data_IF_600400312545
#
_entry.id   IF_600400312545
#
_cell.length_a   1.000
_cell.length_b   1.000
_cell.length_c   1.000
_cell.angle_alpha   90.00
_cell.angle_beta   90.00
_cell.angle_gamma   90.00
#
_symmetry.space_group_name_H-M   'P 1'
#
loop_
_entity.id
_entity.type
_entity.pdbx_description
1 polymer ?
2 non-polymer ?
3 water ?
#
# COMPACT_ATOMS: atom_id res chain seq x y z
N UNK A 2 -15.80 -12.68 -6.23
CA UNK A 2 -14.96 -11.94 -5.23
C UNK A 2 -15.89 -11.26 -4.22
N UNK A 3 -15.78 -11.64 -2.95
CA UNK A 3 -16.60 -11.05 -1.90
C UNK A 3 -15.82 -10.17 -0.94
N UNK A 4 -14.56 -9.96 -1.19
CA UNK A 4 -13.67 -9.11 -0.45
C UNK A 4 -13.40 -7.86 -1.26
N UNK A 5 -13.44 -6.68 -0.70
CA UNK A 5 -13.04 -5.50 -1.45
C UNK A 5 -11.57 -5.57 -1.84
N UNK A 6 -11.26 -5.13 -3.05
CA UNK A 6 -9.90 -5.17 -3.61
C UNK A 6 -9.61 -3.77 -4.16
N UNK A 7 -8.50 -3.19 -3.74
CA UNK A 7 -8.00 -1.91 -4.19
C UNK A 7 -6.73 -2.12 -4.94
N UNK A 8 -6.16 -1.07 -5.46
CA UNK A 8 -4.94 -1.14 -6.22
C UNK A 8 -4.06 0.07 -5.95
N UNK A 9 -2.78 -0.13 -5.76
CA UNK A 9 -1.79 0.92 -5.65
C UNK A 9 -0.69 0.62 -6.65
N UNK A 10 -0.21 1.64 -7.32
CA UNK A 10 0.94 1.56 -8.18
C UNK A 10 2.10 2.24 -7.48
N UNK A 11 3.22 1.51 -7.43
CA UNK A 11 4.49 2.03 -6.93
C UNK A 11 5.44 2.19 -8.11
N UNK A 12 6.01 3.37 -8.31
CA UNK A 12 6.94 3.56 -9.43
C UNK A 12 8.03 4.51 -8.97
N UNK A 13 9.17 3.94 -8.63
CA UNK A 13 10.34 4.69 -8.26
C UNK A 13 10.06 5.69 -7.15
N UNK A 14 9.33 5.24 -6.18
CA UNK A 14 8.98 6.02 -5.00
C UNK A 14 7.67 6.76 -5.07
N UNK A 15 7.08 6.89 -6.25
CA UNK A 15 5.80 7.59 -6.44
C UNK A 15 4.69 6.57 -6.28
N UNK A 16 3.69 6.89 -5.45
CA UNK A 16 2.59 5.98 -5.14
C UNK A 16 1.33 6.63 -5.70
N UNK A 17 0.56 5.89 -6.47
CA UNK A 17 -0.65 6.41 -7.09
C UNK A 17 -1.73 5.34 -6.96
N UNK A 18 -2.91 5.73 -6.47
CA UNK A 18 -3.20 7.02 -5.88
C UNK A 18 -2.47 7.23 -4.57
N UNK A 19 -2.24 8.44 -4.13
CA UNK A 19 -1.61 8.72 -2.84
C UNK A 19 -2.55 8.67 -1.66
N UNK A 20 -3.85 8.61 -1.90
CA UNK A 20 -4.84 8.56 -0.85
C UNK A 20 -5.80 7.45 -1.28
N UNK A 21 -6.08 6.51 -0.39
CA UNK A 21 -6.98 5.42 -0.62
C UNK A 21 -7.96 5.29 0.52
N UNK A 22 -9.22 5.47 0.27
CA UNK A 22 -10.26 5.22 1.25
C UNK A 22 -10.64 3.75 1.23
N UNK A 23 -10.70 3.14 2.41
CA UNK A 23 -10.97 1.72 2.60
C UNK A 23 -11.95 1.51 3.74
N UNK A 24 -12.65 0.39 3.77
CA UNK A 24 -13.59 0.15 4.89
C UNK A 24 -12.85 -0.27 6.15
N UNK A 25 -13.26 0.25 7.29
CA UNK A 25 -12.73 -0.14 8.57
C UNK A 25 -13.38 -1.44 9.03
N UNK A 26 -12.71 -2.11 9.93
CA UNK A 26 -13.21 -3.32 10.57
C UNK A 26 -13.59 -4.37 9.54
N UNK A 27 -12.80 -4.46 8.43
CA UNK A 27 -13.13 -5.30 7.29
C UNK A 27 -11.84 -5.88 6.71
N UNK A 28 -11.87 -7.17 6.41
CA UNK A 28 -10.77 -7.76 5.66
C UNK A 28 -10.82 -7.34 4.19
N UNK A 29 -9.68 -6.86 3.66
CA UNK A 29 -9.63 -6.43 2.26
C UNK A 29 -8.26 -6.64 1.70
N UNK A 30 -8.17 -6.51 0.37
CA UNK A 30 -6.99 -6.79 -0.38
C UNK A 30 -6.48 -5.51 -1.04
N UNK A 31 -5.18 -5.36 -1.21
CA UNK A 31 -4.63 -4.30 -2.05
C UNK A 31 -3.64 -4.94 -3.03
N UNK A 32 -3.89 -4.81 -4.30
CA UNK A 32 -2.97 -5.20 -5.37
C UNK A 32 -1.89 -4.16 -5.40
N UNK A 33 -0.67 -4.54 -5.14
CA UNK A 33 0.48 -3.65 -5.12
C UNK A 33 1.26 -3.92 -6.39
N UNK A 34 1.31 -2.95 -7.28
CA UNK A 34 1.91 -3.15 -8.59
C UNK A 34 3.11 -2.23 -8.70
N UNK A 35 4.30 -2.82 -8.85
CA UNK A 35 5.53 -2.04 -8.94
C UNK A 35 5.92 -1.98 -10.42
N UNK A 36 5.64 -0.83 -11.02
CA UNK A 36 5.97 -0.52 -12.41
C UNK A 36 7.30 0.20 -12.54
N UNK A 37 8.05 0.37 -11.44
CA UNK A 37 9.35 0.99 -11.52
C UNK A 37 10.50 0.04 -11.82
N UNK A 38 11.69 0.57 -11.67
CA UNK A 38 12.88 -0.19 -12.01
C UNK A 38 13.60 -0.77 -10.80
N UNK A 39 13.20 -0.41 -9.57
CA UNK A 39 13.79 -0.84 -8.33
C UNK A 39 12.73 -1.54 -7.49
N UNK A 40 13.09 -2.49 -6.65
CA UNK A 40 12.12 -3.00 -5.68
C UNK A 40 11.60 -1.91 -4.79
N UNK A 41 10.41 -2.15 -4.29
CA UNK A 41 9.71 -1.23 -3.42
C UNK A 41 9.33 -2.01 -2.20
N UNK A 42 9.05 -1.30 -1.12
CA UNK A 42 8.49 -1.88 0.11
C UNK A 42 7.35 -1.03 0.66
N UNK A 43 6.12 -1.51 0.55
CA UNK A 43 5.04 -0.86 1.28
C UNK A 43 5.36 -0.91 2.75
N UNK A 44 5.35 0.23 3.42
CA UNK A 44 5.56 0.24 4.85
C UNK A 44 4.67 1.26 5.51
N UNK A 45 3.98 0.85 6.56
CA UNK A 45 3.27 1.74 7.46
C UNK A 45 3.76 1.53 8.88
N UNK A 46 4.23 2.61 9.46
CA UNK A 46 4.74 2.53 10.84
C UNK A 46 3.62 2.13 11.80
N UNK A 47 2.49 2.78 11.67
CA UNK A 47 1.41 2.62 12.62
C UNK A 47 0.89 1.18 12.58
N UNK A 48 0.78 0.63 11.37
CA UNK A 48 0.21 -0.70 11.22
C UNK A 48 1.22 -1.81 11.44
N UNK A 49 2.51 -1.50 11.53
CA UNK A 49 3.54 -2.51 11.68
C UNK A 49 3.51 -3.49 10.51
N UNK A 50 3.14 -3.00 9.33
CA UNK A 50 3.00 -3.81 8.11
C UNK A 50 4.07 -3.39 7.10
N UNK A 51 4.80 -4.36 6.56
CA UNK A 51 5.81 -4.16 5.51
C UNK A 51 5.61 -5.24 4.47
N UNK A 52 5.62 -4.86 3.18
CA UNK A 52 5.54 -5.84 2.10
C UNK A 52 6.41 -5.43 0.93
N UNK A 53 7.35 -6.25 0.54
CA UNK A 53 8.20 -5.98 -0.61
C UNK A 53 7.49 -6.33 -1.90
N UNK A 54 7.76 -5.53 -2.90
CA UNK A 54 7.33 -5.79 -4.28
C UNK A 54 8.52 -5.58 -5.19
N UNK A 55 8.98 -6.64 -5.85
CA UNK A 55 10.08 -6.55 -6.79
C UNK A 55 9.70 -5.64 -7.97
N UNK A 56 10.71 -5.02 -8.60
CA UNK A 56 10.46 -4.18 -9.77
C UNK A 56 9.71 -5.03 -10.80
N UNK A 57 8.81 -4.39 -11.53
CA UNK A 57 8.11 -5.02 -12.64
C UNK A 57 7.40 -6.30 -12.19
N UNK A 58 6.68 -6.17 -11.08
CA UNK A 58 6.04 -7.30 -10.47
C UNK A 58 4.84 -6.78 -9.70
N UNK A 59 4.01 -7.72 -9.25
CA UNK A 59 2.84 -7.39 -8.46
C UNK A 59 2.72 -8.40 -7.33
N UNK A 60 2.18 -7.93 -6.20
CA UNK A 60 1.76 -8.85 -5.13
C UNK A 60 0.52 -8.30 -4.51
N UNK A 61 -0.30 -9.16 -3.95
CA UNK A 61 -1.55 -8.77 -3.31
C UNK A 61 -1.47 -8.86 -1.80
N UNK A 62 -1.50 -7.70 -1.12
CA UNK A 62 -1.39 -7.61 0.32
C UNK A 62 -2.79 -7.73 0.93
N UNK A 63 -2.92 -8.52 1.96
CA UNK A 63 -4.17 -8.66 2.70
C UNK A 63 -4.06 -7.82 3.94
N UNK A 64 -5.07 -7.03 4.20
CA UNK A 64 -5.26 -6.29 5.44
C UNK A 64 -6.38 -6.98 6.18
N UNK A 65 -6.07 -7.51 7.37
CA UNK A 65 -7.06 -8.30 8.10
C UNK A 65 -8.19 -7.45 8.62
N UNK A 66 -7.86 -6.27 9.11
CA UNK A 66 -8.82 -5.31 9.66
C UNK A 66 -8.08 -4.04 10.06
N UNK A 67 -8.73 -2.90 9.96
CA UNK A 67 -8.18 -1.63 10.37
C UNK A 67 -9.22 -0.97 11.28
N UNK A 68 -8.78 -0.50 12.45
CA UNK A 68 -9.70 0.38 13.17
C UNK A 68 -9.92 1.68 12.37
N UNK A 69 -11.09 2.33 12.48
CA UNK A 69 -11.29 3.62 11.83
C UNK A 69 -10.15 4.56 12.15
N UNK A 70 -9.66 5.28 11.16
CA UNK A 70 -8.51 6.16 11.37
C UNK A 70 -7.73 6.29 10.07
N UNK A 71 -6.62 6.97 10.16
CA UNK A 71 -5.76 7.27 9.03
C UNK A 71 -4.38 6.67 9.21
N UNK A 72 -3.85 6.07 8.16
CA UNK A 72 -2.64 5.27 8.25
C UNK A 72 -1.66 5.68 7.17
N UNK A 73 -0.71 6.57 7.49
CA UNK A 73 0.29 6.93 6.48
C UNK A 73 1.09 5.72 6.07
N UNK A 74 1.56 5.71 4.82
CA UNK A 74 2.45 4.66 4.31
C UNK A 74 3.33 5.25 3.24
N UNK A 75 4.34 4.50 2.86
CA UNK A 75 5.38 5.02 1.97
C UNK A 75 6.17 3.82 1.42
N UNK A 76 6.93 4.05 0.39
CA UNK A 76 7.90 3.10 -0.14
C UNK A 76 9.17 3.22 0.69
N UNK A 77 9.41 2.25 1.57
CA UNK A 77 10.52 2.30 2.51
C UNK A 77 11.84 2.21 1.76
N UNK A 78 11.84 1.68 0.55
CA UNK A 78 13.09 1.51 -0.20
C UNK A 78 13.49 2.76 -0.95
N UNK A 79 12.59 3.74 -1.05
CA UNK A 79 12.84 5.01 -1.72
C UNK A 79 12.49 6.14 -0.76
N UNK A 80 13.36 6.48 0.16
CA UNK A 80 13.08 7.60 1.05
C UNK A 80 12.90 8.88 0.26
N UNK A 81 12.05 9.75 0.79
CA UNK A 81 11.72 10.98 0.11
C UNK A 81 10.70 10.85 -1.00
N UNK A 82 10.05 9.70 -1.14
CA UNK A 82 9.02 9.51 -2.14
C UNK A 82 7.66 9.98 -1.64
N UNK A 83 6.59 9.52 -2.32
CA UNK A 83 5.25 9.98 -1.93
C UNK A 83 4.90 9.55 -0.51
N UNK A 84 4.51 10.46 0.37
CA UNK A 84 3.86 10.09 1.63
C UNK A 84 2.39 9.80 1.37
N UNK A 85 1.99 8.57 1.25
CA UNK A 85 0.62 8.16 0.94
C UNK A 85 -0.16 7.87 2.20
N UNK A 86 -1.47 7.60 2.03
CA UNK A 86 -2.29 7.36 3.22
C UNK A 86 -3.46 6.45 2.93
N UNK A 87 -3.79 5.56 3.86
CA UNK A 87 -5.02 4.81 3.88
C UNK A 87 -5.97 5.49 4.83
N UNK A 88 -7.22 5.71 4.44
CA UNK A 88 -8.24 6.35 5.28
C UNK A 88 -9.30 5.29 5.51
N UNK A 89 -9.33 4.73 6.70
CA UNK A 89 -10.24 3.62 7.02
C UNK A 89 -11.47 4.24 7.65
N UNK A 90 -12.64 4.00 7.07
CA UNK A 90 -13.86 4.59 7.62
C UNK A 90 -15.07 3.73 7.26
X LIG B 1 11.37 -1.38 5.83
X LIG C 1 12.54 3.69 6.53
#
# INVERSE_FOLDING_TARGET
WAEEPTFRLEFKDGVITPDRLEVPANTRFRIELVNTGSMPAEFESLELRKEKVIAAQSETVMVIRTLDPGEYPFFDDFHPGGTPAILIAK
MN MN
MN MN
#
